data_IF_367412977666
#
_entry.id   IF_367412977666
#
_cell.length_a   1.000
_cell.length_b   1.000
_cell.length_c   1.000
_cell.angle_alpha   90.00
_cell.angle_beta   90.00
_cell.angle_gamma   90.00
#
_symmetry.space_group_name_H-M   'P 1'
#
loop_
_entity.id
_entity.type
_entity.pdbx_description
1 polymer ?
#
# COMPACT_ATOMS: atom_id res chain seq x y z
N UNK A 1 -2.82 20.02 9.09
CA UNK A 1 -4.56 19.73 9.32
C UNK A 1 -4.46 18.17 8.35
N UNK A 2 -4.21 17.29 8.42
CA UNK A 2 -4.71 16.31 7.23
C UNK A 2 -6.48 16.06 7.49
N UNK A 3 -6.95 16.15 6.19
CA UNK A 3 -8.54 16.30 6.26
C UNK A 3 -9.19 15.45 6.45
N UNK A 4 -9.75 15.48 7.44
CA UNK A 4 -11.04 14.91 7.86
C UNK A 4 -12.12 13.88 7.20
N UNK A 5 -11.90 14.76 5.50
CA UNK A 5 -12.72 14.59 4.73
C UNK A 5 -12.88 13.36 3.72
N UNK A 6 -11.58 12.33 3.86
CA UNK A 6 -11.74 11.58 2.40
C UNK A 6 -12.11 10.31 2.91
N UNK A 7 -12.15 10.45 4.10
CA UNK A 7 -12.18 8.32 4.35
C UNK A 7 -13.67 8.19 4.19
N UNK A 8 -14.53 8.80 4.86
CA UNK A 8 -15.96 7.76 5.09
C UNK A 8 -16.63 7.99 3.66
N UNK A 9 -16.58 8.43 2.85
CA UNK A 9 -17.02 8.43 1.38
C UNK A 9 -16.62 7.24 0.31
N UNK A 10 -15.16 7.51 0.81
CA UNK A 10 -13.90 6.39 0.20
C UNK A 10 -14.41 4.99 0.57
N UNK A 11 -14.61 4.33 1.91
CA UNK A 11 -15.28 3.42 2.36
C UNK A 11 -16.06 2.97 1.69
N UNK A 12 -17.37 3.77 2.12
CA UNK A 12 -18.51 3.15 1.33
C UNK A 12 -18.43 3.04 0.01
N UNK A 13 -17.68 3.28 -0.94
CA UNK A 13 -17.55 3.24 -2.07
C UNK A 13 -16.53 1.87 -2.35
N UNK A 14 -15.74 1.49 -1.71
CA UNK A 14 -14.55 0.28 -1.23
C UNK A 14 -15.63 -1.03 -0.92
N UNK A 15 -16.90 -0.65 0.09
CA UNK A 15 -17.13 -2.02 0.52
C UNK A 15 -18.68 -1.90 -0.99
N UNK A 16 -19.02 -1.19 -1.68
CA UNK A 16 -20.20 -1.86 -2.72
C UNK A 16 -19.15 -2.02 -4.06
N UNK A 17 -18.38 -2.04 -4.07
CA UNK A 17 -16.94 -2.24 -5.06
C UNK A 17 -16.91 -4.10 -4.63
N UNK A 18 -15.99 -3.93 -3.47
CA UNK A 18 -15.72 -5.23 -3.05
C UNK A 18 -17.53 -6.24 -3.10
N UNK A 19 -18.53 -5.92 -2.83
CA UNK A 19 -20.02 -6.70 -2.96
C UNK A 19 -19.76 -7.36 -4.68
N UNK A 20 -19.52 -6.35 -5.27
CA UNK A 20 -19.33 -6.59 -6.81
C UNK A 20 -18.34 -7.60 -7.32
N UNK A 21 -17.23 -7.76 -7.04
CA UNK A 21 -16.19 -8.80 -6.49
C UNK A 21 -16.75 -9.53 -6.40
N UNK A 22 -17.04 -9.77 -4.84
CA UNK A 22 -17.12 -11.07 -4.27
C UNK A 22 -18.57 -11.89 -5.54
N UNK A 23 -19.62 -10.87 -5.38
CA UNK A 23 -20.66 -11.70 -6.15
C UNK A 23 -20.33 -12.27 -7.80
N UNK A 24 -18.44 -11.66 -8.45
CA UNK A 24 -18.19 -12.36 -9.84
C UNK A 24 -17.67 -13.85 -9.19
N UNK A 25 -17.26 -13.92 -7.81
CA UNK A 25 -15.89 -15.16 -7.61
C UNK A 25 -14.56 -14.44 -7.76
N UNK A 26 -14.58 -13.04 -7.51
CA UNK A 26 -12.97 -12.48 -8.06
C UNK A 26 -12.50 -11.96 -6.48
N UNK A 27 -11.26 -12.50 -5.85
CA UNK A 27 -10.66 -12.28 -5.19
C UNK A 27 -9.46 -10.60 -5.41
N UNK A 28 -10.42 -9.44 -5.16
CA UNK A 28 -9.46 -8.41 -5.52
C UNK A 28 -8.23 -7.90 -4.35
N UNK A 29 -6.99 -7.46 -4.67
CA UNK A 29 -5.86 -6.99 -4.05
C UNK A 29 -6.01 -5.44 -3.55
N UNK A 30 -6.43 -5.00 -2.76
CA UNK A 30 -6.09 -3.87 -2.58
C UNK A 30 -4.73 -3.35 -2.16
N UNK A 31 -4.20 -2.39 -3.22
CA UNK A 31 -2.82 -1.98 -2.83
C UNK A 31 -2.90 -0.54 -1.89
N UNK A 32 -2.68 -0.49 -0.86
CA UNK A 32 -2.92 0.26 -0.03
C UNK A 32 -1.39 1.09 0.68
N UNK A 33 -1.72 2.75 0.94
CA UNK A 33 -0.87 3.38 1.53
C UNK A 33 -0.95 3.54 2.95
N UNK A 34 0.32 3.64 3.58
CA UNK A 34 -0.15 3.79 4.91
C UNK A 34 -0.65 4.25 6.17
N UNK A 35 -1.20 5.31 5.60
CA UNK A 35 -2.20 6.20 6.02
C UNK A 35 -3.68 4.98 6.04
N UNK A 36 -4.09 4.88 5.21
CA UNK A 36 -5.11 3.69 4.78
C UNK A 36 -4.95 2.36 5.76
N UNK A 37 -3.70 1.98 5.84
CA UNK A 37 -3.22 0.65 6.54
C UNK A 37 -3.52 1.32 8.69
N UNK A 38 -2.96 2.00 8.73
CA UNK A 38 -2.69 2.99 9.93
C UNK A 38 -4.59 3.26 10.36
N UNK A 39 -5.19 3.63 9.41
CA UNK A 39 -6.83 3.96 9.78
C UNK A 39 -7.81 2.47 10.58
N UNK A 40 -7.91 2.79 11.68
CA UNK A 40 -8.93 1.66 12.59
C UNK A 40 -9.99 1.28 11.44
N UNK A 41 -10.87 2.15 11.00
CA UNK A 41 -11.95 1.88 10.26
C UNK A 41 -11.57 1.30 8.87
N UNK A 42 -10.54 1.69 7.98
CA UNK A 42 -10.43 0.91 6.98
C UNK A 42 -9.51 -0.04 7.20
N UNK A 43 -8.87 -0.37 8.29
CA UNK A 43 -8.18 -1.37 8.45
C UNK A 43 -9.26 -2.74 9.18
N UNK A 44 -9.97 -2.21 9.72
CA UNK A 44 -11.60 -3.24 10.25
C UNK A 44 -12.28 -3.75 8.87
N UNK A 45 -12.93 -3.20 8.02
CA UNK A 45 -13.63 -2.60 6.81
C UNK A 45 -12.77 -4.54 5.87
N UNK A 46 -11.24 -3.96 5.55
CA UNK A 46 -10.47 -4.89 4.62
C UNK A 46 -10.07 -5.98 5.29
N UNK A 47 -9.56 -5.82 6.63
CA UNK A 47 -9.78 -6.94 7.56
C UNK A 47 -10.43 -8.31 7.77
N UNK A 48 -11.59 -7.63 7.86
CA UNK A 48 -13.26 -8.39 7.69
C UNK A 48 -12.99 -9.84 6.21
N UNK A 49 -12.52 -8.66 5.32
CA UNK A 49 -12.40 -9.59 3.73
C UNK A 49 -11.45 -9.85 3.73
N UNK A 50 -10.26 -10.01 4.64
CA UNK A 50 -9.12 -10.93 4.86
C UNK A 50 -9.44 -11.87 5.07
N UNK A 51 -9.95 -12.23 6.83
CA UNK A 51 -10.21 -12.95 6.99
C UNK A 51 -11.32 -14.00 6.60
N UNK A 52 -12.29 -13.60 5.64
CA UNK A 52 -13.40 -14.35 4.60
C UNK A 52 -12.86 -15.13 3.44
N UNK A 53 -11.38 -14.34 3.45
CA UNK A 53 -10.60 -15.14 2.18
C UNK A 53 -11.43 -14.54 0.79
N UNK A 54 -11.90 -13.04 0.87
CA UNK A 54 -12.39 -12.23 -0.06
C UNK A 54 -11.45 -11.28 -0.79
N UNK A 55 -10.33 -11.05 -0.19
CA UNK A 55 -9.45 -9.93 0.09
C UNK A 55 -8.14 -9.85 0.38
N UNK A 56 -7.14 -9.47 -0.55
CA UNK A 56 -6.04 -9.40 0.00
C UNK A 56 -5.32 -7.77 -0.22
N UNK A 57 -4.66 -7.50 0.71
CA UNK A 57 -3.83 -6.16 0.86
C UNK A 57 -2.68 -6.34 0.40
N UNK A 58 -2.10 -5.17 -0.36
CA UNK A 58 -0.82 -4.97 -1.10
C UNK A 58 -0.38 -3.99 -0.71
N UNK A 59 0.36 -3.73 -0.69
CA UNK A 59 1.43 -2.29 -0.58
C UNK A 59 1.40 -1.35 -1.21
N UNK A 60 1.53 -0.14 -1.31
CA UNK A 60 1.50 0.89 -1.96
C UNK A 60 2.32 2.20 -1.54
N UNK A 61 3.04 2.46 -1.92
CA UNK A 61 4.35 3.48 -1.20
C UNK A 61 4.42 4.81 -1.45
N UNK A 62 3.42 5.40 -1.00
CA UNK A 62 3.73 7.37 -0.93
C UNK A 62 4.85 7.66 0.48
N UNK A 63 5.96 7.84 -0.46
CA UNK A 63 7.27 8.87 0.77
C UNK A 63 6.91 10.05 1.65
N UNK A 64 5.97 10.63 1.10
CA UNK A 64 5.61 11.79 2.16
C UNK A 64 4.82 11.42 3.48
N UNK A 65 4.01 10.10 3.33
CA UNK A 65 2.75 9.92 4.40
C UNK A 65 3.23 8.41 5.12
N UNK A 66 4.63 8.29 4.76
CA UNK A 66 5.24 6.69 4.80
C UNK A 66 6.37 6.82 5.92
N UNK A 67 6.09 6.35 7.32
CA UNK A 67 7.52 6.51 8.06
C UNK A 67 8.67 5.61 7.67
N UNK A 68 10.15 6.10 7.93
CA UNK A 68 10.31 6.86 8.57
C UNK A 68 10.31 8.09 7.92
N UNK A 69 9.84 9.65 8.31
CA UNK A 69 10.03 10.99 7.78
C UNK A 69 11.53 11.88 7.46
N UNK A 70 12.31 11.25 6.90
CA UNK A 70 13.83 11.71 7.09
C UNK A 70 14.05 12.96 5.64
N UNK A 71 13.52 12.77 4.69
CA UNK A 71 13.02 13.08 3.33
C UNK A 71 12.87 14.53 3.66
N UNK A 72 13.16 15.67 2.90
CA UNK A 72 12.59 16.30 2.44
C UNK A 72 11.53 16.37 1.51
N UNK A 73 9.92 17.07 1.54
CA UNK A 73 8.73 16.55 1.01
C UNK A 73 8.90 17.65 -0.55
N UNK A 74 9.58 17.08 -1.20
CA UNK A 74 9.50 17.92 -2.38
C UNK A 74 9.07 17.01 -3.84
N UNK A 75 8.62 17.52 -4.65
CA UNK A 75 8.51 16.72 -6.47
C UNK A 75 9.89 15.31 -6.73
N UNK A 76 10.50 15.99 -6.52
CA UNK A 76 11.80 15.05 -6.55
C UNK A 76 11.65 13.50 -5.31
N UNK A 77 11.64 13.62 -4.65
CA UNK A 77 11.16 12.83 -3.37
C UNK A 77 10.03 12.12 -3.33
N UNK A 78 9.05 12.78 -3.79
CA UNK A 78 7.76 11.93 -3.99
C UNK A 78 8.19 10.99 -4.59
N UNK A 79 9.02 10.11 -5.40
CA UNK A 79 9.15 8.61 -5.88
C UNK A 79 10.36 8.07 -5.36
N UNK A 80 9.33 7.13 -4.63
CA UNK A 80 10.41 6.25 -3.78
C UNK A 80 11.49 6.00 -4.35
N UNK A 81 11.29 5.47 -5.67
CA UNK A 81 12.77 5.05 -6.10
C UNK A 81 14.01 6.25 -6.69
N UNK A 82 13.47 6.91 -6.20
CA UNK A 82 14.52 7.90 -6.05
C UNK A 82 15.65 8.54 -5.06
N UNK A 83 14.83 8.08 -3.65
CA UNK A 83 15.36 7.92 -2.59
C UNK A 83 16.72 7.35 -2.24
N UNK A 84 17.74 7.66 -0.83
CA UNK A 84 18.46 7.07 -0.96
C UNK A 84 17.71 5.52 -0.75
N UNK A 85 18.56 4.57 -0.95
CA UNK A 85 18.68 2.49 -0.90
C UNK A 85 18.23 2.65 0.81
N UNK A 86 18.63 2.82 1.33
CA UNK A 86 18.42 3.21 3.09
C UNK A 86 17.27 3.55 3.01
N UNK A 87 16.72 4.52 2.44
CA UNK A 87 15.52 5.42 3.25
C UNK A 87 14.59 4.44 2.47
N UNK A 88 14.41 4.09 1.05
CA UNK A 88 13.36 3.71 0.39
C UNK A 88 13.34 2.25 1.48
N UNK A 89 14.40 1.04 1.78
CA UNK A 89 14.38 -0.06 2.40
C UNK A 89 13.90 0.14 3.82
N UNK A 90 13.71 1.44 4.31
CA UNK A 90 13.38 1.57 5.61
C UNK A 90 11.64 1.82 5.59
N UNK A 91 11.97 2.74 4.54
CA UNK A 91 9.94 3.43 4.54
C UNK A 91 9.21 1.54 4.02
N UNK A 92 10.13 0.82 3.02
CA UNK A 92 8.92 -0.39 2.92
C UNK A 92 8.90 -1.74 3.70
N UNK A 93 9.54 -1.28 4.95
CA UNK A 93 9.81 -2.32 6.01
C UNK A 93 8.89 -1.90 6.78
N UNK A 94 8.85 -0.54 7.27
CA UNK A 94 7.82 -0.13 7.65
C UNK A 94 6.51 -0.12 7.58
N UNK A 95 5.94 0.14 6.16
CA UNK A 95 4.76 -0.31 5.79
C UNK A 95 4.47 -1.94 5.56
N UNK A 96 4.69 -2.78 5.42
CA UNK A 96 5.44 -4.15 5.12
C UNK A 96 5.20 -4.55 6.65
N UNK A 97 5.56 -3.91 7.90
CA UNK A 97 5.39 -4.44 9.05
C UNK A 97 3.96 -3.85 9.42
N UNK A 98 3.68 -2.75 9.19
CA UNK A 98 2.04 -2.19 9.79
C UNK A 98 1.23 -3.18 8.82
N UNK A 99 1.27 -3.57 7.83
CA UNK A 99 0.46 -4.70 6.84
C UNK A 99 -0.07 -5.54 7.65
N UNK A 100 1.37 -6.50 7.90
CA UNK A 100 1.39 -7.41 8.66
C UNK A 100 0.68 -7.21 10.14
N UNK A 101 0.92 -6.20 10.91
CA UNK A 101 0.10 -6.17 12.30
C UNK A 101 -1.24 -5.99 11.97
N UNK A 102 -1.44 -5.51 10.93
CA UNK A 102 -3.51 -5.52 10.37
C UNK A 102 -3.50 -6.10 10.57
N UNK A 103 -3.42 -6.78 9.12
CA UNK A 103 -3.98 -8.09 8.53
C UNK A 103 -3.44 -9.80 8.44
N UNK A 104 -2.24 -9.56 9.37
CA UNK A 104 -1.77 -10.95 9.97
C UNK A 104 -0.78 -11.73 8.66
N UNK A 105 -0.78 -10.96 7.97
CA UNK A 105 0.38 -11.53 6.51
C UNK A 105 1.26 -10.18 5.86
N UNK A 106 2.01 -10.38 5.72
CA UNK A 106 2.69 -9.82 4.80
C UNK A 106 2.15 -9.47 3.37
N UNK A 107 2.39 -8.47 2.59
CA UNK A 107 2.19 -7.84 1.59
C UNK A 107 2.81 -8.78 0.18
N UNK A 108 2.44 -9.52 -0.69
CA UNK A 108 3.16 -10.13 -1.59
C UNK A 108 3.28 -9.28 -3.01
N UNK A 109 2.13 -8.09 -2.70
CA UNK A 109 1.67 -7.16 -4.35
C UNK A 109 2.23 -5.73 -3.75
N UNK A 110 2.81 -5.14 -4.72
CA UNK A 110 3.33 -3.94 -4.50
C UNK A 110 2.89 -3.15 -5.60
N UNK A 111 2.78 -1.97 -5.60
CA UNK A 111 2.30 -0.51 -6.42
C UNK A 111 2.64 0.41 -5.93
N UNK A 112 4.38 1.52 -6.66
CA UNK A 112 4.66 2.30 -5.88
C UNK A 112 4.15 3.71 -6.40
N UNK A 113 3.77 4.54 -5.39
CA UNK A 113 3.19 5.50 -5.77
C UNK A 113 3.66 6.48 -6.63
N UNK A 114 2.74 6.92 -7.81
CA UNK A 114 3.11 7.49 -8.89
C UNK A 114 4.11 6.89 -9.71
N UNK A 115 3.85 5.74 -9.04
CA UNK A 115 5.06 4.92 -10.70
C UNK A 115 6.55 4.61 -10.28
N UNK A 116 6.62 5.52 -8.89
CA UNK A 116 7.72 5.79 -9.05
C UNK A 116 9.10 4.88 -8.42
N UNK A 117 9.14 3.63 -9.35
CA UNK A 117 10.70 2.84 -9.02
C UNK A 117 12.07 3.55 -9.57
N UNK A 118 12.42 2.90 -9.16
CA UNK A 118 14.20 3.58 -9.06
C UNK A 118 14.89 2.25 -9.66
N UNK A 119 16.16 2.03 -9.11
CA UNK A 119 17.40 1.39 -9.85
C UNK A 119 17.49 0.11 -8.66
N UNK A 120 17.09 0.26 -7.21
CA UNK A 120 17.38 -0.27 -6.20
C UNK A 120 15.92 -0.97 -6.00
N UNK A 121 14.54 -0.33 -6.18
CA UNK A 121 13.36 -1.21 -5.81
C UNK A 121 12.80 -2.20 -6.29
N UNK A 122 13.33 -3.23 -7.40
CA UNK A 122 13.21 -4.24 -7.70
C UNK A 122 13.99 -5.27 -6.77
N UNK A 123 15.27 -5.10 -6.51
CA UNK A 123 16.07 -5.91 -5.62
C UNK A 123 15.35 -5.87 -4.08
N UNK A 124 14.99 -4.45 -3.45
CA UNK A 124 14.32 -4.65 -2.11
C UNK A 124 13.03 -5.01 -2.27
N UNK A 125 12.30 -4.88 -3.34
CA UNK A 125 11.14 -5.64 -3.14
C UNK A 125 11.10 -7.29 -3.09
N UNK A 126 12.01 -7.88 -3.83
CA UNK A 126 12.63 -9.23 -3.98
C UNK A 126 13.24 -9.73 -2.37
N UNK A 127 13.95 -8.92 -1.76
CA UNK A 127 14.43 -9.25 -0.24
C UNK A 127 13.59 -8.79 0.85
N UNK A 128 12.61 -7.77 0.32
CA UNK A 128 11.22 -8.08 1.17
C UNK A 128 9.91 -9.06 0.89
N UNK A 129 10.71 -9.78 0.20
CA UNK A 129 9.40 -11.20 -0.49
C UNK A 129 8.10 -11.22 -1.28
N UNK A 130 8.27 -9.89 -1.64
CA UNK A 130 7.20 -9.36 -2.75
C UNK A 130 7.09 -10.37 -3.92
N UNK A 131 6.15 -10.63 -4.61
CA UNK A 131 6.14 -11.72 -6.05
C UNK A 131 5.59 -10.75 -6.88
N UNK A 132 4.90 -9.76 -6.91
CA UNK A 132 4.09 -8.70 -8.11
C UNK A 132 4.46 -7.44 -7.42
N UNK A 133 4.98 -6.63 -8.59
CA UNK A 133 5.14 -5.53 -8.72
C UNK A 133 4.66 -4.64 -9.75
N UNK A 134 3.24 -3.91 -9.74
CA UNK A 134 2.49 -3.63 -10.85
C UNK A 134 2.74 -2.01 -11.14
N UNK A 135 4.31 -1.95 -10.79
CA UNK A 135 4.26 -0.45 -10.78
C UNK A 135 4.02 0.13 -12.53
N UNK A 136 4.58 -0.86 -13.41
CA UNK A 136 4.25 -0.20 -14.79
C UNK A 136 2.93 -0.23 -15.30
N UNK A 137 3.15 1.05 -16.53
CA UNK A 137 1.81 1.16 -16.80
C UNK A 137 2.24 1.00 -18.20
N UNK A 138 1.13 0.82 -19.44
CA UNK A 138 1.17 0.72 -20.97
C UNK A 138 1.02 2.36 -20.95
N UNK A 139 1.90 2.22 -22.19
CA UNK A 139 2.06 3.81 -23.12
C UNK A 139 0.66 4.20 -23.30
#
# INVERSE_FOLDING_TARGET
MAGEGHGVTALAGMARGQAYFAAAGVKPVYVTDYPVVDSDAAAGMMGAWVAAGEADVGAHLHPWVNPPHVEKVNAANSYVGFLPEAVERAKLEALCRRIEERFGQRPIAYRAGRYGVGPNSARLLSDAGFRLDSSVRSR
#
